data_IF_880824061557
#
_entry.id   IF_880824061557
#
_cell.length_a   1.000
_cell.length_b   1.000
_cell.length_c   1.000
_cell.angle_alpha   90.00
_cell.angle_beta   90.00
_cell.angle_gamma   90.00
#
_symmetry.space_group_name_H-M   'P 1'
#
loop_
_entity.id
_entity.type
_entity.pdbx_description
1 polymer ?
#
# COMPACT_ATOMS: atom_id res chain seq x y z
N UNK A 1 21.80 0.37 4.67
CA UNK A 1 23.16 -0.45 5.27
C UNK A 1 21.70 -1.72 5.65
N UNK A 2 20.63 -1.45 6.08
CA UNK A 2 19.72 -2.63 6.94
C UNK A 2 19.59 -3.35 5.52
N UNK A 3 19.22 -2.80 4.52
CA UNK A 3 19.00 -4.23 3.10
C UNK A 3 20.17 -5.10 3.11
N UNK A 4 21.62 -5.15 3.37
CA UNK A 4 22.03 -5.73 3.26
C UNK A 4 22.30 -6.77 4.28
N UNK A 5 22.15 -6.17 5.57
CA UNK A 5 22.18 -6.75 6.80
C UNK A 5 21.02 -8.24 6.31
N UNK A 6 20.03 -7.55 6.22
CA UNK A 6 19.02 -8.45 5.89
C UNK A 6 19.07 -9.34 4.49
N UNK A 7 19.73 -9.42 3.72
CA UNK A 7 20.37 -10.28 2.55
C UNK A 7 21.58 -11.00 2.96
N UNK A 8 22.67 -10.65 3.71
CA UNK A 8 23.15 -11.60 4.30
C UNK A 8 22.81 -12.42 5.53
N UNK A 9 21.86 -12.21 6.06
CA UNK A 9 21.24 -13.01 7.02
C UNK A 9 20.62 -14.02 6.51
N UNK A 10 19.73 -13.72 5.77
CA UNK A 10 18.85 -14.40 4.42
C UNK A 10 19.78 -15.69 3.98
N UNK A 11 20.55 -15.26 3.45
CA UNK A 11 21.84 -15.97 2.85
C UNK A 11 22.60 -16.80 3.41
N UNK A 12 22.87 -16.66 4.76
CA UNK A 12 23.17 -17.60 5.81
C UNK A 12 22.41 -18.90 5.93
N UNK A 13 21.24 -18.03 7.05
CA UNK A 13 20.04 -18.77 6.66
C UNK A 13 19.71 -20.17 6.00
N UNK A 14 19.49 -19.60 4.54
CA UNK A 14 19.40 -20.51 3.03
C UNK A 14 20.60 -21.46 3.12
N UNK A 15 22.02 -21.27 3.22
CA UNK A 15 22.73 -21.73 2.97
C UNK A 15 23.00 -23.13 4.40
N UNK A 16 22.36 -22.42 5.65
CA UNK A 16 22.51 -23.40 6.86
C UNK A 16 20.88 -24.19 6.57
N UNK A 17 19.82 -24.03 6.04
CA UNK A 17 18.36 -24.71 6.28
C UNK A 17 19.31 -26.14 4.44
N UNK A 18 20.07 -25.64 3.60
CA UNK A 18 20.22 -26.15 2.60
C UNK A 18 21.11 -27.62 3.19
N UNK A 19 22.29 -27.57 4.30
CA UNK A 19 22.71 -27.98 4.97
C UNK A 19 22.19 -28.95 5.74
N UNK A 20 20.95 -28.67 5.94
CA UNK A 20 19.98 -29.21 6.81
C UNK A 20 19.18 -30.40 5.96
N UNK A 21 18.15 -29.78 5.22
CA UNK A 21 17.44 -30.67 4.32
C UNK A 21 17.57 -29.89 2.63
N UNK A 22 17.98 -30.46 1.96
CA UNK A 22 18.36 -29.83 0.72
C UNK A 22 17.06 -29.85 -0.42
N UNK A 23 16.18 -31.42 -0.16
CA UNK A 23 14.60 -31.14 -0.66
C UNK A 23 13.94 -30.50 -0.39
N UNK A 24 13.80 -30.20 1.15
CA UNK A 24 12.36 -29.50 1.87
C UNK A 24 13.07 -27.74 1.36
N UNK A 25 14.13 -27.33 1.16
CA UNK A 25 14.82 -26.04 1.19
C UNK A 25 14.91 -25.45 -0.30
N UNK A 26 15.03 -26.84 -1.28
CA UNK A 26 14.22 -26.34 -2.41
C UNK A 26 13.17 -26.18 -3.05
N UNK A 27 12.23 -27.03 -2.29
CA UNK A 27 10.81 -27.00 -2.15
C UNK A 27 9.77 -25.42 -1.92
N UNK A 28 10.86 -25.03 -0.39
CA UNK A 28 10.48 -23.81 0.31
C UNK A 28 10.85 -22.80 -1.31
N UNK A 29 11.68 -22.57 -1.74
CA UNK A 29 12.64 -22.39 -2.71
C UNK A 29 11.74 -21.96 -4.03
N UNK A 30 10.45 -23.01 -4.42
CA UNK A 30 10.04 -23.05 -5.54
C UNK A 30 8.39 -23.10 -5.48
N UNK A 31 8.45 -22.68 -4.12
CA UNK A 31 7.01 -22.14 -3.31
C UNK A 31 7.17 -20.91 -3.48
N UNK A 32 8.22 -19.93 -3.16
CA UNK A 32 8.65 -18.86 -3.23
C UNK A 32 8.71 -17.89 -4.18
N UNK A 33 8.95 -18.66 -5.13
CA UNK A 33 9.10 -18.35 -6.88
C UNK A 33 7.67 -18.77 -7.17
N UNK A 34 6.71 -19.35 -7.24
CA UNK A 34 5.53 -19.63 -7.68
C UNK A 34 4.51 -18.42 -6.98
N UNK A 35 4.84 -17.99 -5.69
CA UNK A 35 4.29 -17.07 -5.17
C UNK A 35 4.50 -15.83 -5.58
N UNK A 36 5.85 -15.46 -6.20
CA UNK A 36 6.39 -14.25 -6.85
C UNK A 36 5.71 -14.06 -8.11
N UNK A 37 5.83 -15.70 -8.73
CA UNK A 37 5.00 -15.22 -10.12
C UNK A 37 3.56 -15.16 -10.23
N UNK A 38 2.80 -15.77 -9.20
CA UNK A 38 1.75 -15.23 -9.12
C UNK A 38 0.58 -13.89 -8.64
N UNK A 39 1.85 -13.12 -8.24
CA UNK A 39 1.92 -11.70 -8.06
C UNK A 39 2.49 -10.61 -8.93
N UNK A 40 3.51 -11.59 -10.18
CA UNK A 40 4.24 -10.33 -10.86
C UNK A 40 3.17 -9.79 -11.52
N UNK A 41 2.04 -10.45 -12.56
CA UNK A 41 0.98 -9.67 -13.45
C UNK A 41 0.59 -8.50 -12.93
N UNK A 42 -0.18 -8.69 -11.76
CA UNK A 42 -1.29 -8.13 -11.15
C UNK A 42 -0.21 -6.82 -10.86
N UNK A 43 1.21 -7.27 -10.31
CA UNK A 43 2.10 -5.57 -9.65
C UNK A 43 2.53 -5.31 -11.17
N UNK A 44 2.87 -5.49 -11.92
CA UNK A 44 3.44 -4.71 -12.84
C UNK A 44 1.85 -4.12 -14.01
N UNK A 45 1.12 -4.96 -14.11
CA UNK A 45 -0.22 -3.98 -14.68
C UNK A 45 -0.46 -2.69 -13.90
N UNK A 46 -0.49 -2.61 -12.70
CA UNK A 46 -0.49 -1.92 -11.50
C UNK A 46 -0.03 -0.96 -11.72
N UNK A 47 2.00 -1.32 -12.11
CA UNK A 47 2.94 0.14 -11.95
C UNK A 47 2.44 0.40 -13.59
N UNK A 48 2.52 -0.11 -14.51
CA UNK A 48 2.58 0.49 -15.95
C UNK A 48 1.33 1.12 -15.78
N UNK A 49 0.22 1.37 -15.16
CA UNK A 49 -1.09 1.60 -15.47
C UNK A 49 -0.36 3.21 -14.56
N UNK A 50 -0.51 3.26 -13.20
CA UNK A 50 0.55 4.00 -12.57
C UNK A 50 1.29 4.94 -13.08
N UNK A 51 2.83 4.25 -14.24
CA UNK A 51 3.71 4.94 -14.60
C UNK A 51 2.60 5.71 -15.95
N UNK A 52 1.95 5.11 -16.78
CA UNK A 52 1.58 5.96 -17.69
C UNK A 52 0.29 7.00 -17.12
N UNK A 53 -0.61 7.20 -16.32
CA UNK A 53 -1.30 8.08 -14.90
C UNK A 53 -0.03 9.15 -14.61
N UNK A 54 1.06 8.90 -14.42
CA UNK A 54 1.84 9.67 -13.93
C UNK A 54 3.02 10.60 -15.12
N UNK A 55 2.90 10.07 -16.24
CA UNK A 55 3.47 10.33 -17.51
C UNK A 55 2.37 10.92 -18.47
N UNK A 56 1.18 11.00 -18.14
CA UNK A 56 -0.04 12.02 -18.61
C UNK A 56 -0.44 12.88 -17.24
N UNK A 57 -0.01 13.07 -16.15
CA UNK A 57 -0.52 13.75 -15.14
C UNK A 57 1.11 15.16 -15.11
N UNK A 58 0.91 16.05 -15.33
CA UNK A 58 1.78 17.44 -15.31
C UNK A 58 2.08 16.72 -13.29
N UNK A 59 3.51 16.99 -12.93
CA UNK A 59 3.75 17.30 -11.51
C UNK A 59 3.10 18.87 -11.18
N UNK A 60 2.76 19.55 -11.92
CA UNK A 60 1.58 20.38 -11.11
C UNK A 60 0.50 20.19 -10.96
N UNK A 61 0.06 19.28 -11.53
CA UNK A 61 -1.52 18.42 -11.48
C UNK A 61 -1.52 17.73 -10.31
N UNK A 62 -0.34 16.89 -9.79
CA UNK A 62 -0.17 15.83 -8.97
C UNK A 62 -0.08 16.61 -7.56
N UNK A 63 1.39 17.57 -7.66
CA UNK A 63 1.16 19.05 -6.54
C UNK A 63 0.26 19.66 -6.26
N UNK A 64 -0.72 20.14 -7.12
CA UNK A 64 -1.84 20.65 -6.93
C UNK A 64 -2.94 19.79 -6.43
N UNK A 65 -3.25 18.49 -6.56
CA UNK A 65 -4.78 17.96 -5.84
C UNK A 65 -4.11 16.87 -4.76
N UNK A 66 -2.97 16.31 -4.56
CA UNK A 66 -2.23 16.04 -3.81
C UNK A 66 -0.83 16.24 -3.06
N UNK A 67 -0.30 17.18 -3.82
CA UNK A 67 0.74 18.04 -3.20
C UNK A 67 0.49 18.82 -1.60
N UNK A 68 1.75 19.22 -0.67
CA UNK A 68 1.32 19.75 0.65
C UNK A 68 0.57 20.58 0.25
N UNK A 69 0.53 21.44 -0.56
CA UNK A 69 -0.46 22.62 -0.68
C UNK A 69 -1.84 22.66 -0.99
N UNK A 70 -2.39 21.23 -1.52
CA UNK A 70 -3.49 21.04 -1.50
C UNK A 70 -4.26 20.63 0.01
N UNK A 71 -3.58 20.66 1.33
CA UNK A 71 -4.03 20.85 2.34
C UNK A 71 -4.98 19.50 2.59
N UNK A 72 -5.96 19.79 3.73
CA UNK A 72 -6.56 18.77 3.92
C UNK A 72 -7.76 18.46 2.70
N UNK A 73 -8.15 19.68 1.77
CA UNK A 73 -8.99 18.87 0.71
C UNK A 73 -7.79 17.81 -0.02
N UNK A 74 -7.19 17.57 -0.46
CA UNK A 74 -6.18 16.77 -0.63
C UNK A 74 -5.97 15.64 0.54
N UNK A 75 -6.01 15.71 1.36
CA UNK A 75 -6.54 14.85 2.17
C UNK A 75 -7.72 14.30 2.08
N UNK A 76 -8.92 14.90 1.88
CA UNK A 76 -10.19 14.28 1.89
C UNK A 76 -10.21 13.54 0.52
N UNK A 77 -9.84 14.07 -0.66
CA UNK A 77 -9.80 13.35 -1.95
C UNK A 77 -8.49 12.03 -1.39
N UNK A 78 -8.15 12.12 -0.98
CA UNK A 78 -6.71 11.09 -1.00
C UNK A 78 -7.72 9.76 -0.40
N UNK A 79 -8.23 9.88 0.63
CA UNK A 79 -9.03 9.12 1.56
C UNK A 79 -10.06 8.68 0.68
N UNK A 80 -10.96 9.19 0.05
CA UNK A 80 -12.15 8.57 -0.81
C UNK A 80 -11.09 7.60 -1.89
N UNK A 81 -10.42 8.35 -2.30
CA UNK A 81 -9.28 7.12 -3.63
C UNK A 81 -9.36 6.09 -2.80
N UNK A 82 -8.69 6.15 -1.56
CA UNK A 82 -8.31 4.96 -0.63
C UNK A 82 -9.13 4.13 -0.53
N UNK A 83 -10.37 4.52 0.13
CA UNK A 83 -11.80 3.74 0.55
C UNK A 83 -12.41 3.12 -1.19
N UNK A 84 -12.18 3.73 -1.70
CA UNK A 84 -12.94 2.92 -2.85
C UNK A 84 -11.99 2.17 -3.89
N UNK A 85 -10.68 1.93 -3.43
CA UNK A 85 -9.80 1.39 -4.17
C UNK A 85 -9.63 0.06 -3.30
N UNK A 86 -9.13 -1.31 -3.88
CA UNK A 86 -9.00 -2.44 -3.06
C UNK A 86 -7.49 -2.71 -3.91
N UNK A 87 -6.08 -2.52 -3.51
CA UNK A 87 -4.80 -2.53 -3.99
C UNK A 87 -4.15 -3.72 -2.74
N UNK A 88 -3.60 -4.41 -3.19
CA UNK A 88 -2.51 -5.41 -1.76
C UNK A 88 -1.75 -4.08 -1.84
N UNK A 89 -1.16 -4.50 -0.53
CA UNK A 89 -0.35 -3.91 0.45
C UNK A 89 1.42 -3.77 -0.43
N UNK A 90 1.71 -4.53 -0.86
CA UNK A 90 2.91 -4.85 -1.56
C UNK A 90 2.79 -4.05 -3.00
N UNK A 91 1.96 -3.54 -3.36
CA UNK A 91 1.75 -2.64 -4.81
C UNK A 91 1.15 -1.22 -4.21
N UNK A 92 0.94 -0.99 -3.47
CA UNK A 92 0.45 0.14 -2.68
C UNK A 92 1.31 1.02 -2.43
N UNK A 93 2.37 -0.09 -1.35
CA UNK A 93 3.42 1.09 -1.03
C UNK A 93 4.52 1.42 -2.33
N UNK A 94 4.82 0.53 -3.08
CA UNK A 94 5.56 1.21 -4.58
C UNK A 94 4.79 2.44 -4.89
N UNK A 95 3.57 2.33 -5.52
CA UNK A 95 2.88 3.33 -5.59
C UNK A 95 3.14 4.74 -4.93
N UNK A 96 2.89 4.59 -3.47
CA UNK A 96 3.07 6.02 -2.57
C UNK A 96 4.30 6.48 -3.15
N UNK A 97 5.30 5.59 -3.31
CA UNK A 97 6.99 6.17 -3.05
C UNK A 97 6.82 6.82 -4.36
N UNK A 98 6.22 6.42 -5.64
CA UNK A 98 6.27 6.97 -7.04
C UNK A 98 5.23 8.18 -7.16
N UNK A 99 4.46 8.58 -6.33
CA UNK A 99 3.60 9.84 -5.77
C UNK A 99 3.88 10.36 -5.38
N UNK A 100 4.63 10.03 -4.21
CA UNK A 100 5.59 11.50 -3.00
C UNK A 100 6.85 11.70 -4.23
N UNK A 101 7.65 11.01 -5.03
CA UNK A 101 8.60 11.43 -6.07
C UNK A 101 7.99 12.31 -7.07
N UNK A 102 6.86 12.07 -7.31
CA UNK A 102 5.66 12.96 -8.27
C UNK A 102 5.21 14.37 -7.89
N UNK A 103 5.77 14.46 -6.37
CA UNK A 103 5.16 15.92 -5.85
C UNK A 103 3.99 15.56 -5.09
N UNK A 104 3.58 14.54 -4.18
CA UNK A 104 2.76 14.47 -3.34
C UNK A 104 3.03 14.44 -2.21
N UNK A 105 2.00 15.28 -0.85
CA UNK A 105 2.30 15.42 0.37
C UNK A 105 2.36 13.64 1.35
N UNK A 106 3.42 14.49 2.17
CA UNK A 106 3.33 12.76 3.13
C UNK A 106 1.72 12.44 3.62
N UNK A 107 1.14 13.64 4.41
CA UNK A 107 -0.47 13.74 4.71
C UNK A 107 -1.67 13.20 3.55
N UNK A 108 -1.70 13.70 2.63
CA UNK A 108 -2.06 12.79 1.63
C UNK A 108 -2.16 11.60 1.23
N UNK A 109 -0.68 11.46 1.44
CA UNK A 109 -0.52 9.51 1.00
C UNK A 109 -0.66 8.69 2.10
N UNK A 110 -0.32 9.38 3.59
CA UNK A 110 -0.69 8.82 4.31
C UNK A 110 -2.26 8.65 4.92
N UNK A 111 -2.99 9.16 4.16
CA UNK A 111 -4.24 9.41 4.38
C UNK A 111 -4.76 8.39 2.99
N UNK A 112 -4.79 8.28 2.21
CA UNK A 112 -4.72 7.22 0.88
C UNK A 112 -4.00 5.76 1.56
N UNK A 113 -2.85 5.41 1.71
CA UNK A 113 -2.59 4.25 2.28
C UNK A 113 -3.62 3.74 3.47
N UNK A 114 -3.92 4.77 4.69
CA UNK A 114 -4.52 4.35 5.86
C UNK A 114 -6.18 4.09 5.47
N UNK A 115 -6.37 5.09 4.19
CA UNK A 115 -8.09 4.39 3.87
C UNK A 115 -8.04 3.05 3.12
N UNK A 116 -7.19 3.26 1.94
CA UNK A 116 -6.82 2.10 1.25
C UNK A 116 -6.91 0.10 2.10
N UNK A 117 -5.87 0.68 3.18
CA UNK A 117 -6.32 -0.55 4.45
C UNK A 117 -7.17 -0.69 5.48
N UNK A 118 -7.43 -0.03 6.11
CA UNK A 118 -8.34 0.21 7.17
C UNK A 118 -9.97 0.07 6.62
N UNK A 119 -10.30 0.90 5.19
CA UNK A 119 -11.83 1.46 5.07
C UNK A 119 -11.80 0.06 4.01
N UNK A 120 -13.24 -0.81 4.40
CA UNK A 120 -13.60 -1.82 3.22
C UNK A 120 -14.44 -1.26 2.76
N UNK A 121 -14.73 -0.62 2.17
CA UNK A 121 -16.02 -0.56 1.15
C UNK A 121 -16.34 -1.47 0.12
N UNK A 122 -15.10 -1.69 -0.58
CA UNK A 122 -15.20 -2.87 -1.95
C UNK A 122 -15.50 -3.99 -0.70
N UNK A 123 -15.27 -4.33 0.11
CA UNK A 123 -15.41 -5.80 0.82
C UNK A 123 -16.55 -5.41 2.27
N UNK A 124 -17.29 -4.65 2.23
CA UNK A 124 -18.48 -4.12 2.98
C UNK A 124 -19.57 -5.85 2.34
N UNK A 125 -20.08 -6.08 1.37
CA UNK A 125 -21.01 -7.24 1.32
C UNK A 125 -20.52 -8.28 2.08
N UNK A 126 -19.08 -8.46 2.12
CA UNK A 126 -18.90 -10.14 2.69
C UNK A 126 -18.69 -9.52 4.38
N UNK A 127 -18.53 -7.78 4.68
CA UNK A 127 -18.78 -7.69 6.22
C UNK A 127 -20.31 -7.66 6.50
N UNK A 128 -20.76 -7.45 6.03
CA UNK A 128 -22.36 -7.78 6.16
C UNK A 128 -22.57 -8.99 6.45
N UNK A 129 -22.24 -10.09 5.80
CA UNK A 129 -22.51 -11.17 6.13
C UNK A 129 -22.36 -11.54 7.48
N UNK A 130 -20.74 -11.33 7.58
CA UNK A 130 -20.36 -12.03 9.16
C UNK A 130 -20.63 -11.17 10.57
N UNK A 131 -20.43 -9.84 10.11
CA UNK A 131 -20.17 -9.13 11.36
C UNK A 131 -21.94 -8.30 11.60
N UNK A 132 -22.62 -8.32 10.27
CA UNK A 132 -24.00 -7.74 10.35
C UNK A 132 -23.85 -6.48 10.43
N UNK A 133 -24.92 -5.92 9.32
CA UNK A 133 -25.01 -4.07 8.66
C UNK A 133 -24.63 -3.39 9.81
N UNK A 134 -25.17 -3.17 10.89
CA UNK A 134 -24.43 -2.16 12.29
C UNK A 134 -22.96 -1.93 12.04
N UNK A 135 -22.62 -3.25 12.80
CA UNK A 135 -20.94 -2.89 12.82
C UNK A 135 -20.52 -2.85 11.87
N UNK A 136 -20.95 -3.56 10.31
CA UNK A 136 -20.01 -2.91 9.20
C UNK A 136 -20.09 -1.72 9.07
N UNK A 137 -20.96 -0.88 8.95
CA UNK A 137 -21.00 0.44 9.11
C UNK A 137 -20.30 1.33 10.05
N UNK A 138 -19.96 0.88 11.33
CA UNK A 138 -19.59 1.47 12.67
C UNK A 138 -18.01 1.38 12.11
N UNK A 139 -17.58 0.42 12.06
CA UNK A 139 -16.24 -0.20 11.45
C UNK A 139 -15.77 0.94 10.53
N UNK A 140 -16.49 1.04 9.41
CA UNK A 140 -15.61 1.46 8.03
C UNK A 140 -15.70 2.79 8.57
N UNK A 141 -17.39 4.04 9.38
CA UNK A 141 -16.92 5.20 9.79
C UNK A 141 -15.88 5.57 10.56
N UNK A 142 -15.35 4.25 11.95
CA UNK A 142 -14.64 4.78 12.78
C UNK A 142 -13.12 5.04 11.91
N UNK A 143 -13.31 3.72 11.19
CA UNK A 143 -11.52 3.34 10.31
C UNK A 143 -11.96 4.67 9.15
N UNK A 144 -12.32 5.43 9.14
CA UNK A 144 -12.28 6.63 8.26
C UNK A 144 -11.93 7.88 8.66
N UNK A 145 -12.66 7.83 9.72
CA UNK A 145 -12.10 8.77 10.63
C UNK A 145 -10.93 9.09 11.39
N UNK A 146 -10.34 7.46 11.42
CA UNK A 146 -9.07 7.55 12.39
C UNK A 146 -7.93 7.36 11.10
N UNK A 147 -8.46 7.53 10.08
CA UNK A 147 -7.32 7.50 8.83
C UNK A 147 -6.81 8.91 8.67
N UNK A 148 -7.90 9.88 8.70
CA UNK A 148 -7.30 11.16 9.26
C UNK A 148 -6.48 11.80 10.43
N UNK A 149 -6.54 11.03 11.62
CA UNK A 149 -5.37 11.05 12.32
C UNK A 149 -4.37 10.26 12.27
N UNK A 150 -4.13 9.76 11.04
CA UNK A 150 -2.84 9.23 10.70
C UNK A 150 -2.17 10.08 10.18
N UNK A 151 -3.01 10.43 8.88
CA UNK A 151 -2.33 11.20 7.96
C UNK A 151 -1.75 12.52 8.58
N UNK A 152 -2.52 13.34 9.43
CA UNK A 152 -2.34 14.30 10.38
C UNK A 152 -0.90 13.35 11.26
N UNK A 153 -0.84 12.85 11.40
CA UNK A 153 0.35 12.25 12.59
C UNK A 153 2.24 12.39 11.87
N UNK A 154 1.70 11.29 10.45
CA UNK A 154 2.29 11.31 9.57
C UNK A 154 2.68 12.81 9.38
N UNK A 155 1.67 13.25 8.56
CA UNK A 155 2.25 15.14 8.07
C UNK A 155 2.89 15.59 9.24
N UNK A 156 2.86 15.59 10.70
CA UNK A 156 3.42 15.96 11.50
C UNK A 156 4.88 15.39 11.88
N UNK A 157 5.35 14.57 11.40
CA UNK A 157 6.35 13.64 12.26
C UNK A 157 7.30 13.62 11.06
N UNK A 158 6.95 13.44 10.01
CA UNK A 158 7.64 13.28 8.59
C UNK A 158 7.73 14.26 7.47
N UNK A 159 6.91 15.35 7.72
CA UNK A 159 6.23 16.47 6.49
C UNK A 159 6.56 18.02 7.08
#
# INVERSE_FOLDING_TARGET
MDSYIFYGITIVLLIFSFTKDREKSMAALKKGWRSFENILPEFLVVLLLIGVMLAVSSPQMISNILGKESGWIGVLLASLVGSVTLIPSFVAFPTALLLLEAGAGYMQIGALISTLMMVGLVTMPIEIKYFGKRMTILRNVFAFIFSFFVAFAIGKVVG
#
